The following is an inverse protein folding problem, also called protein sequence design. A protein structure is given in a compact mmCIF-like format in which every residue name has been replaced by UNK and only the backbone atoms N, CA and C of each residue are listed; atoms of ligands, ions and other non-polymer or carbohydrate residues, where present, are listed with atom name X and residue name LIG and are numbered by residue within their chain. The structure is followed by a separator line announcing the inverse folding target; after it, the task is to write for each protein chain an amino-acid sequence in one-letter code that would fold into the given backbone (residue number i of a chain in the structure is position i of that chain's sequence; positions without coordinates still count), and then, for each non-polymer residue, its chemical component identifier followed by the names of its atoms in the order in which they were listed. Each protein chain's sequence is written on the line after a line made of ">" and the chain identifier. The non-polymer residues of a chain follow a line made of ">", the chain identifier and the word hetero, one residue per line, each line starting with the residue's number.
data_IF_438689186268
#
_entry.id   IF_438689186268
#
_cell.length_a   1.000
_cell.length_b   1.000
_cell.length_c   1.000
_cell.angle_alpha   90.00
_cell.angle_beta   90.00
_cell.angle_gamma   90.00
#
_symmetry.space_group_name_H-M   'P 1'
#
loop_
_entity.id
_entity.type
_entity.pdbx_description
1 polymer ?
#
# COMPACT_ATOMS: atom_id res chain seq x y z
N UNK A 1 2.82 -10.16 -10.74
CA UNK A 1 2.42 -10.82 -9.23
C UNK A 1 0.80 -11.20 -9.40
N UNK A 2 0.64 -12.27 -8.83
CA UNK A 2 -1.05 -12.82 -8.82
C UNK A 2 -1.82 -11.43 -8.54
N UNK A 3 -3.37 -11.50 -8.86
CA UNK A 3 -4.12 -9.95 -8.76
C UNK A 3 -4.39 -9.52 -7.73
N UNK A 4 -4.04 -8.83 -6.52
CA UNK A 4 -4.20 -8.52 -5.32
C UNK A 4 -3.44 -8.48 -4.02
N UNK A 5 -2.05 -9.27 -4.73
CA UNK A 5 -1.70 -9.49 -3.37
C UNK A 5 -0.39 -8.16 -3.21
N UNK A 6 -0.20 -8.01 -2.11
CA UNK A 6 0.91 -6.78 -1.73
C UNK A 6 2.40 -6.89 -1.99
N UNK A 7 2.33 -5.68 -3.10
CA UNK A 7 3.56 -5.18 -3.77
C UNK A 7 4.80 -4.63 -3.19
N UNK A 8 5.81 -4.21 -2.16
CA UNK A 8 6.78 -3.37 -2.07
C UNK A 8 7.41 -2.61 -3.37
N UNK A 9 7.70 -1.48 -3.22
CA UNK A 9 8.05 -0.75 -4.29
C UNK A 9 8.94 0.26 -4.04
N UNK A 10 10.57 0.27 -4.67
CA UNK A 10 11.18 1.48 -4.43
C UNK A 10 10.46 2.73 -5.50
N UNK A 11 9.92 4.38 -5.16
CA UNK A 11 9.50 4.96 -6.10
C UNK A 11 9.82 6.19 -5.35
N UNK A 12 10.11 7.34 -6.06
CA UNK A 12 10.50 8.45 -6.04
C UNK A 12 9.07 9.62 -5.30
N UNK A 13 9.00 9.51 -4.26
CA UNK A 13 7.99 10.20 -3.75
C UNK A 13 7.47 11.69 -4.27
N UNK A 14 6.77 11.69 -5.15
CA UNK A 14 6.12 13.56 -5.76
C UNK A 14 6.52 14.15 -4.48
N UNK A 15 7.00 15.18 -4.86
CA UNK A 15 7.97 16.77 -4.40
C UNK A 15 6.20 16.78 -2.73
N UNK A 16 5.47 16.98 -2.91
CA UNK A 16 3.99 17.51 -2.22
C UNK A 16 4.21 16.38 -0.73
N UNK A 17 4.91 14.83 -0.91
CA UNK A 17 5.14 14.31 -0.46
C UNK A 17 6.43 14.02 0.31
N UNK A 18 7.28 15.11 0.01
CA UNK A 18 8.64 15.11 0.71
C UNK A 18 9.05 14.89 2.22
N UNK A 19 9.25 14.12 2.70
CA UNK A 19 9.85 13.45 3.84
C UNK A 19 9.13 11.74 3.74
N UNK A 20 8.01 11.68 3.27
CA UNK A 20 7.67 9.98 3.20
C UNK A 20 8.63 9.35 2.80
N UNK A 21 8.64 8.20 2.93
CA UNK A 21 9.14 6.70 2.34
C UNK A 21 9.48 6.96 1.04
N UNK A 22 10.34 5.98 0.60
CA UNK A 22 10.67 5.97 -1.21
C UNK A 22 10.03 4.57 -0.75
N UNK A 23 9.73 3.93 -0.41
CA UNK A 23 9.03 2.39 -0.37
C UNK A 23 7.71 2.40 -0.21
N UNK A 24 7.64 1.98 -1.21
CA UNK A 24 5.55 2.27 -1.08
C UNK A 24 5.49 0.75 -0.96
N UNK A 25 3.56 0.70 -0.49
CA UNK A 25 3.39 -0.72 -0.64
C UNK A 25 2.09 -0.28 -1.49
N UNK A 26 1.87 -1.41 -2.53
CA UNK A 26 0.89 -1.16 -3.68
C UNK A 26 0.31 -2.48 -3.32
N UNK A 27 -1.13 -2.05 -3.92
CA UNK A 27 -1.87 -3.23 -3.43
C UNK A 27 -3.20 -3.32 -4.13
N UNK A 28 -3.42 -4.17 -5.39
CA UNK A 28 -4.38 -4.60 -6.38
C UNK A 28 -5.80 -4.31 -5.59
N UNK A 29 -6.78 -4.05 -6.86
CA UNK A 29 -8.21 -4.28 -6.02
C UNK A 29 -8.53 -6.30 -6.02
N UNK A 30 -8.39 -6.12 -4.63
CA UNK A 30 -9.13 -8.01 -4.56
C UNK A 30 -10.31 -8.09 -4.53
N UNK A 31 -10.57 -9.48 -5.54
CA UNK A 31 -11.79 -9.59 -5.31
C UNK A 31 -12.13 -10.72 -4.80
N UNK A 32 -12.97 -10.73 -3.68
CA UNK A 32 -13.82 -12.23 -2.93
C UNK A 32 -14.06 -11.52 -1.64
N UNK A 33 -14.91 -12.74 -1.04
CA UNK A 33 -15.64 -12.69 0.18
C UNK A 33 -14.93 -13.13 1.47
N UNK A 34 -13.63 -14.09 0.87
CA UNK A 34 -12.70 -14.22 2.00
C UNK A 34 -11.98 -13.23 2.51
N UNK A 35 -11.76 -11.92 1.85
CA UNK A 35 -10.92 -10.48 2.24
C UNK A 35 -11.69 -9.86 2.50
N UNK A 36 -12.95 -9.57 2.59
CA UNK A 36 -13.89 -8.85 2.84
C UNK A 36 -13.57 -8.08 4.16
N UNK A 37 -13.58 -9.33 5.40
CA UNK A 37 -13.50 -9.08 6.87
C UNK A 37 -12.13 -8.29 6.94
N UNK A 38 -10.95 -9.27 6.51
CA UNK A 38 -9.74 -8.52 6.86
C UNK A 38 -9.63 -7.02 6.63
N UNK A 39 -10.04 -6.39 4.77
CA UNK A 39 -10.58 -5.76 4.45
C UNK A 39 -11.16 -4.89 5.18
N UNK A 40 -12.05 -4.62 5.91
CA UNK A 40 -12.85 -3.91 6.88
C UNK A 40 -12.56 -4.14 8.23
N UNK A 41 -11.91 -4.59 9.07
CA UNK A 41 -10.71 -4.42 10.09
C UNK A 41 -9.33 -3.67 9.78
N UNK A 42 -9.03 -3.60 8.69
CA UNK A 42 -7.65 -2.89 8.22
C UNK A 42 -8.06 -1.49 8.14
N UNK A 43 -9.17 -1.19 7.48
CA UNK A 43 -9.67 -0.14 7.16
C UNK A 43 -10.23 0.57 8.23
N UNK A 44 -11.13 -0.16 9.40
CA UNK A 44 -11.64 0.02 10.69
C UNK A 44 -10.28 0.99 11.59
N UNK A 45 -9.19 -0.15 11.58
CA UNK A 45 -8.14 -0.14 12.34
C UNK A 45 -7.22 1.05 11.87
N UNK A 46 -6.83 1.64 10.87
CA UNK A 46 -7.13 2.87 10.29
C UNK A 46 -7.35 4.03 10.40
N UNK A 47 -8.88 4.03 10.15
CA UNK A 47 -9.48 5.08 11.31
C UNK A 47 -9.43 5.15 12.19
N UNK A 48 -8.82 4.37 13.24
CA UNK A 48 -8.88 4.76 14.54
C UNK A 48 -7.36 5.12 14.97
N UNK A 49 -6.01 5.08 13.61
CA UNK A 49 -4.82 5.36 13.80
C UNK A 49 -4.54 6.48 13.45
N UNK A 50 -5.16 7.05 12.29
CA UNK A 50 -5.06 8.08 11.46
C UNK A 50 -6.32 8.97 11.48
N UNK A 51 -6.94 9.80 11.73
CA UNK A 51 -7.80 10.76 11.15
C UNK A 51 -7.57 11.44 10.17
N UNK A 52 -6.72 12.01 9.62
CA UNK A 52 -5.81 12.59 8.55
C UNK A 52 -5.51 12.22 7.67
N UNK A 53 -6.09 10.98 6.91
CA UNK A 53 -5.59 10.32 5.87
C UNK A 53 -6.46 11.04 4.71
N UNK A 54 -5.62 11.34 3.46
CA UNK A 54 -5.90 12.01 2.07
C UNK A 54 -6.19 10.99 1.31
N UNK A 55 -7.10 11.01 0.50
CA UNK A 55 -6.92 10.20 -0.86
C UNK A 55 -7.03 10.95 -2.40
N UNK A 56 -6.17 10.62 -3.05
CA UNK A 56 -5.60 11.20 -4.31
C UNK A 56 -6.08 10.27 -5.62
N UNK A 57 -7.26 10.47 -6.14
CA UNK A 57 -7.26 9.17 -7.28
C UNK A 57 -6.71 10.00 -8.78
N UNK A 58 -6.14 9.40 -9.50
CA UNK A 58 -4.92 9.63 -10.42
C UNK A 58 -5.51 8.70 -11.59
N UNK A 59 -6.07 8.11 -12.22
CA UNK A 59 -6.85 7.30 -13.24
C UNK A 59 -6.08 7.73 -14.23
N UNK A 60 -5.38 8.79 -14.56
CA UNK A 60 -5.24 9.24 -15.69
C UNK A 60 -3.59 9.51 -15.86
N UNK A 61 -2.87 9.80 -14.64
CA UNK A 61 -1.72 10.18 -14.51
C UNK A 61 -1.71 11.51 -15.11
N UNK A 62 -2.28 12.32 -14.21
CA UNK A 62 -2.39 13.58 -14.45
C UNK A 62 -1.95 14.56 -13.89
N UNK A 63 -1.56 14.06 -12.58
CA UNK A 63 -1.09 14.88 -11.32
C UNK A 63 -0.30 14.24 -10.95
N UNK A 64 0.29 12.87 -11.26
CA UNK A 64 1.76 12.16 -10.82
C UNK A 64 2.04 10.85 -12.19
N UNK A 65 2.58 11.96 -13.53
CA UNK A 65 2.69 11.15 -14.52
C UNK A 65 3.71 10.86 -14.17
N UNK A 66 4.78 10.73 -13.06
CA UNK A 66 6.10 9.87 -12.86
C UNK A 66 5.69 8.93 -11.90
N UNK A 67 5.04 8.80 -11.38
CA UNK A 67 4.26 7.77 -10.67
C UNK A 67 4.08 6.60 -11.33
N UNK A 68 2.77 6.77 -12.36
CA UNK A 68 2.50 5.97 -13.37
C UNK A 68 3.62 5.43 -13.94
N UNK A 69 4.47 6.11 -14.49
CA UNK A 69 5.64 5.21 -15.46
C UNK A 69 6.37 4.66 -14.80
N UNK A 70 6.91 4.92 -13.05
CA UNK A 70 7.34 4.22 -12.21
C UNK A 70 6.68 2.58 -11.71
N UNK A 71 5.38 2.60 -11.41
CA UNK A 71 4.41 1.83 -11.31
C UNK A 71 4.63 0.95 -12.55
N UNK A 72 4.42 1.71 -14.13
CA UNK A 72 4.69 0.35 -15.19
C UNK A 72 5.97 -0.06 -15.39
N UNK A 73 7.19 0.70 -15.25
CA UNK A 73 7.97 0.20 -15.31
C UNK A 73 8.45 -1.21 -14.16
N UNK A 74 7.81 -1.16 -12.73
CA UNK A 74 8.14 -1.93 -12.11
C UNK A 74 6.74 -3.51 -12.15
N UNK A 75 5.49 -3.32 -12.98
CA UNK A 75 4.43 -4.09 -12.67
C UNK A 75 4.80 -4.27 -14.20
N UNK A 76 4.78 -3.76 -15.22
CA UNK A 76 4.76 -4.10 -17.14
C UNK A 76 2.99 -3.73 -17.08
N UNK A 77 2.37 -3.38 -16.32
CA UNK A 77 1.15 -3.07 -16.84
C UNK A 77 0.90 -1.65 -16.27
N UNK A 78 -0.23 -0.63 -17.11
CA UNK A 78 -0.76 -0.02 -16.85
C UNK A 78 -1.68 0.36 -16.57
N UNK A 79 -1.87 0.75 -14.71
CA UNK A 79 -2.76 0.50 -13.89
C UNK A 79 -3.58 2.08 -13.71
N UNK A 80 -4.62 2.56 -13.42
CA UNK A 80 -5.22 3.03 -12.75
C UNK A 80 -5.32 3.12 -11.29
N UNK A 81 -4.39 4.34 -10.65
CA UNK A 81 -4.11 4.33 -9.36
C UNK A 81 -4.92 5.25 -8.41
N UNK A 82 -5.00 5.25 -6.97
CA UNK A 82 -4.92 5.91 -5.92
C UNK A 82 -4.26 6.10 -4.94
N UNK A 83 -3.87 7.13 -4.57
CA UNK A 83 -2.67 7.37 -3.51
C UNK A 83 -3.75 7.78 -1.85
N UNK A 84 -3.14 7.21 -1.18
CA UNK A 84 -3.59 7.02 0.13
C UNK A 84 -2.29 7.76 1.18
N UNK A 85 -2.28 8.66 2.36
CA UNK A 85 -1.45 9.30 2.55
C UNK A 85 -2.20 9.85 4.14
N UNK A 86 -0.82 9.94 5.13
CA UNK A 86 -1.39 10.72 6.44
C UNK A 86 0.36 11.27 6.94
N UNK A 87 -0.18 11.99 7.16
CA UNK A 87 1.26 13.15 7.20
C UNK A 87 1.10 12.96 8.89
N UNK A 88 0.19 12.86 9.78
CA UNK A 88 0.94 12.32 11.13
C UNK A 88 1.88 11.13 11.59
N UNK A 89 1.42 10.23 10.54
CA UNK A 89 2.17 9.10 10.74
C UNK A 89 3.73 9.24 9.72
N UNK A 90 3.66 10.07 8.81
CA UNK A 90 4.89 9.93 7.68
C UNK A 90 4.59 8.61 6.33
N UNK A 91 3.41 8.63 6.15
CA UNK A 91 3.29 6.82 5.47
C UNK A 91 2.34 7.64 4.51
N UNK A 92 2.09 6.58 3.24
CA UNK A 92 1.69 6.39 2.00
C UNK A 92 1.68 5.23 1.34
N UNK A 93 0.48 4.97 0.84
CA UNK A 93 1.00 3.75 -0.29
C UNK A 93 -0.36 3.62 -1.51
N UNK A 94 0.03 2.91 -2.32
CA UNK A 94 -1.31 2.75 -3.22
C UNK A 94 -2.14 1.40 -4.03
N UNK A 95 -3.31 2.27 -4.10
CA UNK A 95 -4.13 1.20 -4.56
C UNK A 95 -4.29 1.48 -6.52
N UNK A 96 -4.34 0.09 -6.81
CA UNK A 96 -4.23 0.05 -8.56
C UNK A 96 -6.12 -0.87 -8.22
N UNK A 97 -6.09 -0.62 -9.86
CA UNK A 97 -7.20 -0.61 -10.26
C UNK A 97 -8.54 0.11 -11.53
N UNK A 98 -8.87 -0.71 -12.12
CA UNK A 98 -9.81 0.56 -12.93
C UNK A 98 -10.93 0.79 -12.12
N UNK A 99 -11.62 0.24 -11.39
CA UNK A 99 -13.02 1.51 -11.38
C UNK A 99 -12.43 2.22 -9.58
N UNK A 100 -12.55 3.23 -9.95
CA UNK A 100 -12.68 4.12 -8.69
C UNK A 100 -12.63 4.03 -7.45
N UNK A 101 -13.77 3.48 -6.74
CA UNK A 101 -14.00 2.96 -5.45
C UNK A 101 -13.67 1.61 -4.72
N UNK A 102 -12.67 0.57 -5.95
CA UNK A 102 -11.77 -0.25 -5.51
C UNK A 102 -10.49 0.00 -5.50
N UNK A 103 -9.89 0.73 -6.16
CA UNK A 103 -8.31 1.23 -5.95
C UNK A 103 -8.77 2.17 -4.88
N UNK A 104 -9.51 3.26 -4.47
CA UNK A 104 -9.55 3.78 -3.22
C UNK A 104 -9.79 2.96 -2.11
N UNK A 105 -10.39 1.87 -1.74
CA UNK A 105 -10.54 0.75 -0.78
C UNK A 105 -8.81 0.02 -0.77
N UNK A 106 -8.72 -0.36 -1.98
CA UNK A 106 -7.46 -0.82 -2.18
C UNK A 106 -5.80 0.16 -1.05
N UNK A 107 -5.90 1.20 -1.67
CA UNK A 107 -5.32 2.50 -1.70
C UNK A 107 -5.33 2.27 -0.07
N UNK A 108 -6.50 2.63 0.96
CA UNK A 108 -6.86 2.81 1.97
C UNK A 108 -6.20 1.21 2.93
N UNK A 109 -6.55 -0.17 2.17
CA UNK A 109 -5.79 -0.80 2.88
C UNK A 109 -4.66 -1.24 2.71
N UNK A 110 -3.77 -0.43 1.78
CA UNK A 110 -2.14 -0.47 1.56
C UNK A 110 -1.38 0.27 2.98
N UNK A 111 -2.27 1.34 2.71
CA UNK A 111 -2.04 2.02 4.33
C UNK A 111 -2.13 1.97 5.25
N UNK A 112 -2.86 0.90 5.41
CA UNK A 112 -2.97 0.22 6.67
C UNK A 112 -1.96 -0.74 6.99
N UNK A 113 -1.88 -1.27 5.76
CA UNK A 113 -0.85 -2.76 6.23
C UNK A 113 0.57 -1.79 6.12
N UNK A 114 0.97 -0.89 5.55
CA UNK A 114 2.21 -0.08 5.74
C UNK A 114 2.15 0.15 7.14
N UNK A 115 1.50 0.72 7.72
CA UNK A 115 1.46 1.37 9.19
C UNK A 115 1.79 0.06 10.02
N UNK A 116 0.58 -0.98 10.08
CA UNK A 116 0.92 -2.23 10.35
C UNK A 116 2.28 -2.58 10.26
N UNK A 117 2.66 -3.02 9.35
CA UNK A 117 4.43 -3.24 9.00
C UNK A 117 5.14 -2.37 9.91
N UNK A 118 5.27 -1.00 9.51
CA UNK A 118 5.48 -0.26 10.29
C UNK A 118 6.17 0.11 12.00
N UNK A 119 4.66 -0.50 12.57
CA UNK A 119 4.42 -0.64 13.77
C UNK A 119 4.80 -1.84 14.43
N UNK A 120 4.61 -3.24 13.36
CA UNK A 120 5.40 -4.28 14.05
C UNK A 120 7.43 -4.08 14.04
N UNK A 121 7.46 -3.43 12.96
CA UNK A 121 9.05 -3.35 13.07
C UNK A 121 9.79 -2.42 13.90
N UNK A 122 9.12 -1.83 14.58
CA UNK A 122 9.20 -0.89 16.34
C UNK A 122 8.98 -1.69 17.27
N UNK A 123 8.48 -2.96 17.24
CA UNK A 123 8.22 -3.81 17.95
C UNK A 123 7.01 -3.49 19.21
N UNK A 124 5.93 -2.78 17.95
CA UNK A 124 4.78 -2.56 18.55
C UNK A 124 3.04 -3.49 18.47
N UNK A 125 2.60 -3.69 18.94
CA UNK A 125 1.43 -5.06 18.58
C UNK A 125 0.33 -3.77 17.77
N UNK A 126 -0.13 -4.63 16.87
CA UNK A 126 -1.22 -3.63 15.93
C UNK A 126 -2.75 -4.05 16.99
N UNK A 127 -3.24 -5.38 16.94
CA UNK A 127 -4.23 -5.67 17.68
C UNK A 127 -5.26 -6.37 17.05
N UNK A 128 -4.79 -6.37 15.66
CA UNK A 128 -5.46 -7.05 14.44
C UNK A 128 -5.46 -8.45 14.71
N UNK A 129 -6.59 -9.29 14.14
CA UNK A 129 -6.82 -10.97 13.94
C UNK A 129 -5.72 -11.54 13.29
N UNK A 130 -5.67 -12.64 13.44
CA UNK A 130 -5.08 -13.76 13.31
C UNK A 130 -4.87 -13.24 11.62
N UNK A 131 -6.34 -13.54 11.31
CA UNK A 131 -6.08 -13.58 9.42
C UNK A 131 -5.65 -12.14 9.06
N UNK A 132 -5.77 -11.02 9.69
CA UNK A 132 -5.47 -9.75 9.15
C UNK A 132 -3.75 -10.34 9.06
N UNK A 133 -3.33 -10.57 10.38
CA UNK A 133 -2.23 -10.92 10.82
C UNK A 133 -1.21 -11.73 9.94
N UNK A 134 -2.34 -12.71 9.37
CA UNK A 134 -1.24 -13.85 8.39
C UNK A 134 -1.34 -13.03 6.93
N UNK A 135 -2.40 -12.04 6.64
CA UNK A 135 -1.99 -11.25 5.57
C UNK A 135 -1.04 -10.05 5.53
N UNK A 136 -1.04 -9.55 6.55
CA UNK A 136 0.67 -8.83 7.26
C UNK A 136 2.04 -9.51 6.30
N UNK A 137 1.80 -11.00 7.48
CA UNK A 137 2.84 -11.91 6.69
C UNK A 137 2.85 -11.74 5.28
N UNK A 138 2.34 -11.80 4.59
CA UNK A 138 2.80 -11.73 3.43
C UNK A 138 3.23 -10.46 2.51
N UNK A 139 2.86 -9.29 2.99
CA UNK A 139 3.50 -8.26 2.75
C UNK A 139 5.06 -8.08 3.76
N UNK A 140 4.88 -8.68 4.52
CA UNK A 140 6.65 -8.36 5.09
C UNK A 140 7.32 -9.73 3.98
N UNK A 141 7.01 -10.95 4.02
CA UNK A 141 7.61 -11.78 3.27
C UNK A 141 8.17 -11.42 1.94
N UNK A 142 7.42 -10.58 0.93
CA UNK A 142 7.55 -9.85 -0.26
C UNK A 142 8.91 -8.56 -0.10
N UNK A 143 8.78 -8.28 1.10
CA UNK A 143 9.24 -6.73 1.83
C UNK A 143 11.11 -7.51 1.47
N UNK A 144 10.81 -8.67 2.54
CA UNK A 144 12.49 -9.49 2.75
C UNK A 144 12.81 -9.83 1.29
N UNK A 145 12.33 -10.48 0.58
CA UNK A 145 12.97 -10.58 -0.80
C UNK A 145 13.24 -9.56 -1.42
N UNK A 146 12.90 -8.62 -1.84
CA UNK A 146 13.60 -7.30 -2.27
C UNK A 146 15.01 -6.91 -1.96
N UNK A 147 14.58 -7.14 -0.40
CA UNK A 147 15.89 -6.38 0.21
C UNK A 147 16.82 -7.49 0.45
N UNK A 148 16.84 -8.44 0.28
CA UNK A 148 17.57 -9.84 0.26
C UNK A 148 18.92 -9.72 -1.54
N UNK A 149 18.36 -9.41 -2.46
CA UNK A 149 19.17 -9.26 -4.02
C UNK A 149 20.37 -8.52 -3.73
N UNK A 150 20.51 -7.68 -2.68
CA UNK A 150 21.83 -6.67 -2.74
C UNK A 150 22.58 -7.54 -2.26
N UNK A 151 22.99 -8.63 -2.02
CA UNK A 151 24.37 -8.90 -1.15
C UNK A 151 24.64 -10.89 -1.45
N UNK A 152 24.31 -11.29 -3.00
CA UNK A 152 24.61 -12.08 -3.33
C UNK A 152 25.16 -12.43 -5.25
N UNK A 153 26.87 -11.87 -5.15
CA UNK A 153 27.91 -12.48 -6.26
C UNK A 153 27.42 -11.00 -6.68
#
# INVERSE_FOLDING_TARGET
>A
GAAGAPQWLHVVPPLEFQGFSEEVLVLGSIEGHLQSGVREELTGWLSSLAADVAYEDDAFWTRFPQLGEALTLQTNVRECYCIAKTVARHAWAIGVGMKGKNREKAAKMALAMTLAVKMQSEGRPTGLSRAAEDFLAEARRERALEGGGAGAS
#
